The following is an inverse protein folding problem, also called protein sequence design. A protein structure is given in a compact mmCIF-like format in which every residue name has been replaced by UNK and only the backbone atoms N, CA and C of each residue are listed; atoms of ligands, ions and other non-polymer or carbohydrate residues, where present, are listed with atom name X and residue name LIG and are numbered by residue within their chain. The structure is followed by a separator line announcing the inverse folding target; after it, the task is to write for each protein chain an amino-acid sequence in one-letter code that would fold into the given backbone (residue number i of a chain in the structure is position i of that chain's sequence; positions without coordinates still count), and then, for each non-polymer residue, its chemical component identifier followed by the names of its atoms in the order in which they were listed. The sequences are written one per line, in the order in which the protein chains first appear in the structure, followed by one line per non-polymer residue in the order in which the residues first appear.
data_IF_472242449177
#
_entry.id   IF_472242449177
#
_cell.length_a   1.000
_cell.length_b   1.000
_cell.length_c   1.000
_cell.angle_alpha   90.00
_cell.angle_beta   90.00
_cell.angle_gamma   90.00
#
_symmetry.space_group_name_H-M   'P 1'
#
loop_
_entity.id
_entity.type
_entity.pdbx_description
1 polymer ?
#
# COMPACT_ATOMS: atom_id res chain seq x y z
N UNK A 1 -34.55 -28.01 -0.34
CA UNK A 1 -35.22 -28.81 -0.18
C UNK A 1 -36.83 -28.37 -0.24
N UNK A 2 -37.80 -29.18 -0.87
CA UNK A 2 -39.20 -28.54 -0.77
C UNK A 2 -40.16 -28.97 -0.42
N UNK A 3 -40.84 -28.10 0.38
CA UNK A 3 -41.63 -28.37 1.37
C UNK A 3 -43.14 -28.40 1.03
N UNK A 4 -44.11 -29.53 1.90
CA UNK A 4 -45.56 -28.68 1.21
C UNK A 4 -46.35 -28.47 2.66
N UNK A 5 -47.33 -27.95 2.45
CA UNK A 5 -48.15 -27.23 3.62
C UNK A 5 -49.79 -27.78 3.06
N UNK A 6 -50.17 -28.97 4.27
CA UNK A 6 -51.34 -29.28 4.34
C UNK A 6 -52.55 -28.49 4.89
N UNK A 7 -53.50 -28.06 4.07
CA UNK A 7 -54.72 -27.36 4.49
C UNK A 7 -55.57 -28.41 4.55
N UNK A 8 -56.86 -27.37 5.42
CA UNK A 8 -58.30 -28.14 5.25
C UNK A 8 -58.64 -28.87 4.06
N UNK A 9 -59.60 -30.08 3.68
CA UNK A 9 -59.84 -30.14 2.65
C UNK A 9 -59.08 -30.69 1.75
N UNK A 10 -57.91 -31.10 2.30
CA UNK A 10 -57.14 -31.93 1.32
C UNK A 10 -56.31 -31.11 0.60
N UNK A 11 -56.44 -29.76 1.07
CA UNK A 11 -55.97 -28.66 -0.18
C UNK A 11 -53.91 -29.01 0.41
N UNK A 12 -53.43 -29.16 -0.87
CA UNK A 12 -51.97 -29.19 -0.62
C UNK A 12 -51.34 -28.13 -1.53
N UNK A 13 -50.37 -27.08 -0.79
CA UNK A 13 -49.68 -25.99 -1.41
C UNK A 13 -48.32 -26.20 -1.19
N UNK A 14 -47.10 -25.51 -2.02
CA UNK A 14 -46.37 -25.38 -1.75
C UNK A 14 -45.35 -24.42 -0.45
N UNK A 15 -44.66 -24.76 0.03
CA UNK A 15 -44.65 -23.89 0.93
C UNK A 15 -43.02 -23.70 0.67
N UNK A 16 -42.14 -22.88 -0.04
CA UNK A 16 -41.01 -22.57 -0.63
C UNK A 16 -40.39 -21.39 0.20
N UNK A 17 -39.06 -22.10 0.10
CA UNK A 17 -37.99 -21.17 1.06
C UNK A 17 -37.79 -20.58 -0.63
N UNK A 18 -37.39 -18.97 0.38
CA UNK A 18 -36.67 -17.93 -0.88
C UNK A 18 -35.25 -17.53 -0.59
N UNK A 19 -34.59 -18.90 -0.96
CA UNK A 19 -33.08 -18.46 -0.80
C UNK A 19 -32.42 -17.11 -1.64
N UNK A 20 -31.47 -16.68 -1.04
CA UNK A 20 -30.89 -15.08 -1.79
C UNK A 20 -29.17 -16.00 -1.59
N UNK A 21 -28.64 -15.36 -2.72
CA UNK A 21 -27.26 -15.61 -3.16
C UNK A 21 -26.67 -13.88 -2.49
N UNK A 22 -25.31 -13.70 -1.54
CA UNK A 22 -25.09 -12.57 -1.21
C UNK A 22 -23.45 -12.66 -1.31
N UNK A 23 -23.13 -11.94 -1.88
CA UNK A 23 -21.62 -11.79 -2.24
C UNK A 23 -20.80 -10.77 -1.35
N UNK A 24 -19.30 -10.71 -1.01
CA UNK A 24 -19.20 -9.41 -0.26
C UNK A 24 -17.74 -9.43 -0.12
N UNK A 25 -17.29 -8.08 -1.07
CA UNK A 25 -15.87 -8.21 -1.73
C UNK A 25 -15.26 -7.05 -0.77
N UNK A 26 -14.40 -7.16 0.20
CA UNK A 26 -13.95 -6.28 1.39
C UNK A 26 -12.53 -5.89 1.21
N UNK A 27 -11.75 -4.79 0.83
CA UNK A 27 -10.01 -4.75 0.65
C UNK A 27 -9.84 -3.55 1.71
N UNK A 28 -8.98 -3.67 1.86
CA UNK A 28 -8.09 -2.60 3.16
C UNK A 28 -7.82 -1.43 2.49
N UNK A 29 -8.14 -0.10 3.07
CA UNK A 29 -7.57 0.81 2.47
C UNK A 29 -5.99 1.18 2.36
N UNK A 30 -5.26 0.89 1.32
CA UNK A 30 -3.68 1.26 1.43
C UNK A 30 -3.54 2.58 1.76
N UNK A 31 -2.98 2.51 2.91
CA UNK A 31 -2.40 3.27 3.57
C UNK A 31 -0.67 4.17 3.36
N UNK A 32 -0.73 4.54 1.97
CA UNK A 32 0.71 4.86 1.54
C UNK A 32 1.45 5.73 2.30
N UNK A 33 2.19 5.72 2.55
CA UNK A 33 3.33 6.48 3.62
C UNK A 33 4.02 7.00 2.73
N UNK A 34 3.89 8.66 2.57
CA UNK A 34 4.93 9.11 1.40
C UNK A 34 6.01 9.08 2.17
N UNK A 35 7.09 8.10 1.29
CA UNK A 35 8.85 8.38 1.19
C UNK A 35 9.22 9.67 1.83
N UNK A 36 9.93 10.02 2.94
CA UNK A 36 10.46 11.38 3.23
C UNK A 36 11.19 11.92 1.62
N UNK A 37 11.33 13.26 1.42
CA UNK A 37 12.53 13.20 0.52
C UNK A 37 13.99 13.24 1.02
N UNK A 38 14.12 12.50 0.36
CA UNK A 38 16.48 12.73 0.90
C UNK A 38 16.33 14.16 0.93
N UNK A 39 16.78 14.70 2.01
CA UNK A 39 17.32 16.35 2.45
C UNK A 39 18.65 16.40 1.02
N UNK A 40 18.46 16.66 -0.23
CA UNK A 40 19.59 17.62 -0.88
C UNK A 40 20.37 18.94 -0.25
N UNK A 41 20.85 17.81 0.67
CA UNK A 41 22.03 19.02 1.53
C UNK A 41 23.22 19.34 1.02
N UNK A 42 23.77 19.66 0.45
CA UNK A 42 24.78 20.54 -0.32
C UNK A 42 25.82 20.51 -0.10
N UNK A 43 26.81 19.41 -1.32
CA UNK A 43 27.96 19.36 -1.23
C UNK A 43 28.67 20.46 -0.60
N UNK A 44 29.51 20.62 0.38
CA UNK A 44 30.77 21.45 0.79
C UNK A 44 31.84 21.38 -0.43
N UNK A 45 31.96 22.66 -1.02
CA UNK A 45 33.01 22.79 -2.36
C UNK A 45 34.12 23.61 -1.35
N UNK A 46 35.19 21.85 -1.15
CA UNK A 46 36.71 22.19 -0.24
C UNK A 46 37.27 22.68 -1.14
N UNK A 47 37.63 23.68 -1.23
CA UNK A 47 39.43 24.75 -1.51
C UNK A 47 39.80 23.82 -1.52
N UNK A 48 40.52 23.05 -2.65
CA UNK A 48 42.06 23.35 -3.00
C UNK A 48 42.93 23.96 -2.45
N UNK A 49 43.63 23.79 -1.17
CA UNK A 49 44.74 24.96 -0.66
C UNK A 49 46.26 24.32 -1.68
N UNK A 50 46.78 25.38 -2.47
CA UNK A 50 47.89 25.09 -3.15
C UNK A 50 49.40 24.89 -2.50
N UNK A 51 50.04 23.57 -3.01
CA UNK A 51 51.10 23.51 -2.00
C UNK A 51 51.94 25.12 -2.61
N UNK A 52 52.67 25.32 -1.54
CA UNK A 52 53.65 26.50 -1.74
C UNK A 52 54.82 25.83 -0.71
N UNK A 53 55.41 24.77 -1.95
CA UNK A 53 56.82 24.05 -1.83
C UNK A 53 57.94 24.39 -2.90
N UNK A 54 58.18 25.97 -3.62
CA UNK A 54 59.26 25.78 -4.23
C UNK A 54 59.79 27.70 -3.74
N UNK A 55 60.74 26.87 -2.48
CA UNK A 55 62.07 27.82 -2.47
C UNK A 55 62.94 27.47 -1.58
N UNK A 56 63.48 26.04 -1.45
CA UNK A 56 65.18 25.70 -0.52
C UNK A 56 65.81 24.16 -1.32
N UNK A 57 66.08 24.98 -2.28
CA UNK A 57 67.17 24.31 -3.00
C UNK A 57 67.53 25.44 -4.46
N UNK A 58 68.44 26.44 -3.93
CA UNK A 58 69.36 27.28 -4.86
C UNK A 58 70.18 28.42 -3.69
N UNK A 59 71.10 27.32 -2.66
CA UNK A 59 72.28 28.06 -1.83
C UNK A 59 73.15 27.08 -1.76
N UNK A 60 73.60 26.55 -2.51
CA UNK A 60 75.06 26.15 -2.20
C UNK A 60 75.68 25.56 -3.56
#
# INVERSE_FOLDING_TARGET
MRRRTYRAYGRINPYMRSPCHTEMILTEKEQIVPKPEEEVAQKKKISQKKPKNQKRVARE
#
